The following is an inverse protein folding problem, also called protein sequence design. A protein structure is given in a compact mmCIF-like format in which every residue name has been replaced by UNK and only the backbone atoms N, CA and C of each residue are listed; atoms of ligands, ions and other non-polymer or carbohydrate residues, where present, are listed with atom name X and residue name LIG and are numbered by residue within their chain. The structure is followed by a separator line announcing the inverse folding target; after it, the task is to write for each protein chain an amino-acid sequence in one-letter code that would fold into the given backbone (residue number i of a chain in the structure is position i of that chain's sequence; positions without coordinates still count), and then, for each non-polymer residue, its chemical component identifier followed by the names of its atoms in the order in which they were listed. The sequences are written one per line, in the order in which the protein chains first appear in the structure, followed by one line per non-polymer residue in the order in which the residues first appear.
data_IF_488376497675
#
_entry.id   IF_488376497675
#
_cell.length_a   1.000
_cell.length_b   1.000
_cell.length_c   1.000
_cell.angle_alpha   90.00
_cell.angle_beta   90.00
_cell.angle_gamma   90.00
#
_symmetry.space_group_name_H-M   'P 1'
#
loop_
_entity.id
_entity.type
_entity.pdbx_description
1 polymer ?
#
# COMPACT_ATOMS: atom_id res chain seq x y z
N UNK A 1 -8.49 16.34 -3.18
CA UNK A 1 -7.67 15.83 -3.30
C UNK A 1 -7.42 14.17 -3.28
N UNK A 2 -6.50 13.45 -3.68
CA UNK A 2 -6.38 12.22 -3.54
C UNK A 2 -5.17 12.33 -2.81
N UNK A 3 -5.33 11.80 -1.13
CA UNK A 3 -4.52 12.01 -0.43
C UNK A 3 -3.32 10.79 -0.42
N UNK A 4 -3.66 9.87 -1.02
CA UNK A 4 -2.44 8.73 -1.84
C UNK A 4 -1.54 9.46 -2.45
N UNK A 5 -1.81 10.23 -3.67
CA UNK A 5 -1.08 10.58 -4.67
C UNK A 5 0.42 11.28 -4.09
N UNK A 6 0.27 12.00 -2.88
CA UNK A 6 1.89 12.22 -1.99
C UNK A 6 2.33 11.28 -1.59
N UNK A 7 1.99 10.46 -1.05
CA UNK A 7 2.66 9.27 -0.61
C UNK A 7 2.76 8.00 -1.56
N UNK A 8 3.10 8.59 -3.01
CA UNK A 8 3.26 7.32 -3.59
C UNK A 8 3.91 7.90 -4.87
N UNK A 9 5.26 7.13 -5.85
CA UNK A 9 5.58 7.27 -6.60
C UNK A 9 4.37 7.54 -8.30
N UNK A 10 4.37 8.49 -8.66
CA UNK A 10 2.94 8.91 -10.33
C UNK A 10 2.86 7.45 -10.57
N UNK A 11 4.13 6.30 -10.93
CA UNK A 11 3.68 4.87 -11.53
C UNK A 11 2.64 3.66 -10.11
N UNK A 12 3.07 4.06 -9.15
CA UNK A 12 2.92 3.61 -8.03
C UNK A 12 1.15 3.68 -7.87
N UNK A 13 0.70 5.42 -7.84
CA UNK A 13 -0.75 5.64 -8.03
C UNK A 13 -1.54 5.46 -9.28
N UNK A 14 -0.60 5.77 -10.46
CA UNK A 14 -1.77 4.46 -11.46
C UNK A 14 -1.81 3.28 -11.42
N UNK A 15 -1.03 2.47 -10.95
CA UNK A 15 -1.13 1.08 -10.75
C UNK A 15 -2.22 0.94 -9.53
N UNK A 16 -2.10 1.15 -8.25
CA UNK A 16 -2.99 0.94 -7.53
C UNK A 16 -4.28 1.77 -7.73
N UNK A 17 -4.47 2.71 -8.69
CA UNK A 17 -5.61 3.55 -8.98
C UNK A 17 -6.39 2.38 -10.31
N UNK A 18 -5.64 1.57 -11.02
CA UNK A 18 -5.99 0.97 -12.02
C UNK A 18 -6.47 0.15 -10.73
N UNK A 19 -5.70 -0.93 -10.20
CA UNK A 19 -6.26 -2.33 -9.75
C UNK A 19 -7.51 -1.82 -9.13
N UNK A 20 -7.54 -0.34 -7.97
CA UNK A 20 -8.46 -0.57 -7.27
C UNK A 20 -9.91 -0.27 -8.21
N UNK A 21 -9.84 0.34 -9.70
CA UNK A 21 -10.83 0.51 -10.44
C UNK A 21 -11.29 -1.02 -11.09
N UNK A 22 -10.13 -1.31 -11.11
CA UNK A 22 -10.75 -3.89 -11.19
C UNK A 22 -11.16 -3.74 -10.35
N UNK A 23 -10.88 -3.73 -9.30
CA UNK A 23 -11.74 -4.86 -8.41
C UNK A 23 -13.13 -4.08 -7.91
N UNK A 24 -13.52 -2.80 -8.16
CA UNK A 24 -14.91 -2.34 -8.03
C UNK A 24 -15.39 -2.91 -9.20
N UNK A 25 -15.15 -2.84 -10.57
CA UNK A 25 -15.54 -3.77 -11.42
C UNK A 25 -16.12 -4.81 -10.88
N UNK A 26 -15.43 -5.54 -10.71
CA UNK A 26 -15.04 -7.16 -10.55
C UNK A 26 -15.82 -7.76 -9.06
N UNK A 27 -15.73 -6.77 -8.37
CA UNK A 27 -16.01 -7.71 -6.83
C UNK A 27 -17.19 -6.85 -6.62
N UNK A 28 -17.61 -5.72 -6.81
CA UNK A 28 -18.14 -4.72 -6.66
C UNK A 28 -17.79 -4.11 -5.26
N UNK A 29 -19.12 -3.13 -4.57
CA UNK A 29 -18.65 -2.29 -3.55
C UNK A 29 -19.33 -3.16 -2.31
N UNK A 30 -19.47 -4.69 -1.61
CA UNK A 30 -20.05 -5.27 -0.65
C UNK A 30 -19.57 -4.28 0.63
N UNK A 31 -21.11 -3.75 1.04
CA UNK A 31 -21.77 -3.28 2.17
C UNK A 31 -21.37 -3.97 3.30
N UNK A 32 -20.42 -3.60 4.51
CA UNK A 32 -20.26 -4.10 5.60
C UNK A 32 -18.73 -5.08 5.01
N UNK A 33 -18.23 -5.08 4.12
CA UNK A 33 -16.60 -5.51 3.62
C UNK A 33 -15.80 -4.49 5.25
N UNK A 34 -14.91 -5.26 5.90
CA UNK A 34 -14.25 -5.22 6.81
C UNK A 34 -13.21 -4.44 6.06
N UNK A 35 -12.78 -2.71 6.72
CA UNK A 35 -11.35 -2.08 6.22
C UNK A 35 -10.66 -2.64 6.80
N UNK A 36 -9.18 -3.05 5.61
CA UNK A 36 -8.39 -3.63 6.09
C UNK A 36 -7.73 -2.77 7.20
N UNK A 37 -7.18 -3.64 8.27
CA UNK A 37 -6.20 -2.99 9.84
C UNK A 37 -4.83 -3.28 9.68
N UNK A 38 -4.10 -2.22 9.77
CA UNK A 38 -2.58 -2.54 10.00
C UNK A 38 -2.75 -3.43 11.73
N UNK A 39 -2.31 -4.51 11.68
CA UNK A 39 -1.91 -5.50 12.77
C UNK A 39 -0.38 -5.15 13.53
N UNK A 40 0.33 -5.05 12.67
CA UNK A 40 1.96 -4.77 12.99
C UNK A 40 2.62 -4.30 11.91
N UNK A 41 3.61 -3.12 11.80
CA UNK A 41 3.96 -2.97 10.93
C UNK A 41 6.08 -2.95 11.15
N UNK A 42 6.61 -3.15 10.52
CA UNK A 42 7.93 -3.41 10.83
C UNK A 42 8.69 -2.62 9.61
N UNK A 43 9.49 -1.55 9.84
CA UNK A 43 10.21 -0.60 8.93
C UNK A 43 12.05 -0.87 9.04
N UNK A 44 12.57 -1.00 8.11
CA UNK A 44 14.28 -0.74 8.37
C UNK A 44 14.41 0.16 7.01
N UNK A 45 15.56 0.75 7.72
CA UNK A 45 16.51 1.42 6.43
C UNK A 45 17.24 0.23 5.90
N UNK A 46 17.39 0.46 4.42
CA UNK A 46 18.15 -0.29 3.76
C UNK A 46 19.60 0.31 3.75
N UNK A 47 20.77 -0.87 2.94
CA UNK A 47 22.03 0.21 2.95
C UNK A 47 21.81 1.07 1.92
N UNK A 48 21.08 0.85 0.93
CA UNK A 48 20.91 1.94 -0.06
C UNK A 48 20.20 3.42 0.76
N UNK A 49 19.62 3.65 1.46
CA UNK A 49 19.03 4.43 2.53
C UNK A 49 17.56 4.46 2.08
N UNK A 50 16.93 3.09 1.38
CA UNK A 50 16.01 3.61 1.09
C UNK A 50 14.97 2.49 2.64
N UNK A 51 13.74 2.62 2.61
CA UNK A 51 13.25 1.74 3.71
C UNK A 51 11.80 1.07 2.96
N UNK A 52 12.42 -0.03 3.76
CA UNK A 52 11.18 -1.53 3.93
C UNK A 52 10.36 -1.17 4.51
N UNK A 53 9.76 -1.54 4.58
CA UNK A 53 8.12 -1.72 5.38
C UNK A 53 7.74 -3.26 5.02
N UNK A 54 7.24 -3.92 6.20
CA UNK A 54 6.73 -5.25 5.98
C UNK A 54 4.98 -5.09 6.70
N UNK A 55 4.12 -5.09 6.51
CA UNK A 55 2.79 -4.49 6.65
C UNK A 55 2.04 -6.39 7.07
N UNK A 56 1.19 -6.15 8.47
CA UNK A 56 0.26 -7.42 8.53
C UNK A 56 -1.06 -6.69 8.60
N UNK A 57 -2.03 -7.09 7.25
CA UNK A 57 -3.23 -6.65 7.25
C UNK A 57 -4.45 -7.65 7.06
N UNK A 58 -5.08 -7.18 8.24
CA UNK A 58 -6.38 -8.17 8.78
C UNK A 58 -7.34 -7.40 7.83
N UNK A 59 -8.01 -8.23 6.94
CA UNK A 59 -9.40 -7.80 5.89
C UNK A 59 -10.29 -8.15 7.06
N UNK A 60 -10.53 -8.94 7.77
CA UNK A 60 -11.91 -9.11 8.60
C UNK A 60 -11.91 -10.99 8.22
N UNK A 61 -11.50 -11.09 7.11
CA UNK A 61 -11.79 -12.87 6.73
C UNK A 61 -10.39 -13.23 7.02
N UNK A 62 -9.02 -12.99 6.51
CA UNK A 62 -7.94 -13.51 6.57
C UNK A 62 -6.92 -12.57 7.13
N UNK A 63 -6.01 -12.63 7.49
CA UNK A 63 -4.28 -11.82 7.94
C UNK A 63 -3.43 -12.23 6.72
N UNK A 64 -2.91 -11.22 6.01
CA UNK A 64 -2.24 -10.96 4.58
C UNK A 64 -0.92 -10.14 5.30
N UNK A 65 0.16 -10.60 4.69
CA UNK A 65 1.18 -9.60 4.28
C UNK A 65 1.45 -8.80 3.62
N UNK A 66 2.04 -7.68 3.36
CA UNK A 66 2.45 -6.50 2.53
C UNK A 66 3.42 -6.32 2.50
N UNK A 67 4.55 -6.00 1.68
CA UNK A 67 5.69 -5.34 1.55
C UNK A 67 5.93 -4.10 0.84
N UNK A 68 6.35 -3.14 1.46
CA UNK A 68 6.56 -1.68 0.96
C UNK A 68 7.84 -1.39 0.78
N UNK A 69 8.07 -0.66 -0.42
CA UNK A 69 9.33 -0.08 -0.59
C UNK A 69 9.10 1.93 -0.57
N UNK A 70 9.60 2.54 0.61
CA UNK A 70 9.66 3.79 0.70
C UNK A 70 10.93 4.17 -0.16
N UNK A 71 10.55 5.17 -0.96
CA UNK A 71 12.37 6.18 -1.80
C UNK A 71 12.14 7.27 -1.37
N UNK A 72 13.01 8.34 -0.52
CA UNK A 72 13.21 9.40 -0.51
C UNK A 72 13.60 10.33 -1.62
N UNK A 73 12.09 11.10 -1.99
CA UNK A 73 12.34 12.07 -3.16
C UNK A 73 11.74 13.64 -2.55
N UNK A 74 12.47 14.19 -2.89
CA UNK A 74 12.34 15.79 -3.12
C UNK A 74 12.41 16.20 -1.49
N UNK A 75 12.41 15.51 -0.21
CA UNK A 75 12.79 15.44 1.06
C UNK A 75 11.86 14.38 1.86
N UNK A 76 10.82 13.89 1.16
CA UNK A 76 10.15 13.03 1.73
C UNK A 76 9.57 11.46 1.62
N UNK A 77 9.36 10.44 2.11
CA UNK A 77 9.20 9.47 1.83
C UNK A 77 8.26 9.36 0.97
N UNK A 78 8.11 8.25 -0.24
CA UNK A 78 7.27 8.13 -0.95
C UNK A 78 6.91 6.69 -1.03
N UNK A 79 6.04 6.00 -1.23
CA UNK A 79 5.68 4.09 -1.62
C UNK A 79 6.04 4.42 -3.02
N UNK A 80 7.68 3.78 -3.61
CA UNK A 80 7.32 3.30 -5.25
C UNK A 80 6.75 1.78 -4.99
N UNK A 81 7.04 0.38 -4.47
CA UNK A 81 6.79 -0.25 -4.77
C UNK A 81 6.00 -1.14 -3.22
N UNK A 82 4.53 -1.60 -3.47
CA UNK A 82 3.66 -2.52 -2.83
C UNK A 82 3.48 -3.89 -3.30
N UNK A 83 3.85 -5.07 -2.85
CA UNK A 83 3.55 -6.21 -3.10
C UNK A 83 2.48 -6.59 -1.92
N UNK A 84 1.33 -7.58 -2.00
CA UNK A 84 0.72 -7.93 -1.16
C UNK A 84 0.65 -9.45 -1.30
N UNK A 85 0.35 -10.77 -0.63
CA UNK A 85 0.28 -11.96 -0.38
C UNK A 85 -0.98 -12.10 0.40
#
# INVERSE_FOLDING_TARGET
MDHLARWTTPDMFEALARRAGLAMRLLGTEPGRARPRARCVHAQITLSGNCEAAVLLDDGSRVRAAAALLVLHRGRWVMSTLEIG
#
